data_IF_623383417127
#
_entry.id   IF_623383417127
#
_cell.length_a   1.000
_cell.length_b   1.000
_cell.length_c   1.000
_cell.angle_alpha   90.00
_cell.angle_beta   90.00
_cell.angle_gamma   90.00
#
_symmetry.space_group_name_H-M   'P 1'
#
loop_
_entity.id
_entity.type
_entity.pdbx_description
1 polymer ?
#
# COMPACT_ATOMS: atom_id res chain seq x y z
N UNK A 1 -25.89 -67.15 -36.27
CA UNK A 1 -25.90 -67.49 -34.95
C UNK A 1 -24.84 -68.43 -34.58
N UNK A 2 -23.64 -68.08 -34.28
CA UNK A 2 -22.52 -68.95 -34.35
C UNK A 2 -22.20 -69.60 -33.14
N UNK A 3 -21.53 -70.74 -33.13
CA UNK A 3 -20.92 -72.00 -31.98
C UNK A 3 -19.75 -70.80 -31.00
N UNK A 4 -19.30 -71.48 -30.31
CA UNK A 4 -19.06 -72.94 -29.55
C UNK A 4 -18.30 -72.36 -28.46
N UNK A 5 -18.98 -73.33 -27.51
CA UNK A 5 -18.23 -74.51 -26.72
C UNK A 5 -16.91 -74.00 -25.62
N UNK A 6 -17.17 -74.12 -24.46
CA UNK A 6 -16.48 -74.63 -23.47
C UNK A 6 -15.47 -73.93 -22.75
N UNK A 7 -15.23 -73.70 -21.86
CA UNK A 7 -14.65 -74.90 -20.98
C UNK A 7 -15.06 -74.49 -19.15
N UNK A 8 -15.32 -75.77 -18.57
CA UNK A 8 -14.65 -75.94 -16.98
C UNK A 8 -13.75 -75.23 -16.61
N UNK A 9 -13.00 -74.70 -15.27
CA UNK A 9 -12.39 -75.66 -14.47
C UNK A 9 -12.29 -74.58 -13.50
N UNK A 10 -12.41 -74.98 -11.93
CA UNK A 10 -12.23 -73.43 -11.18
C UNK A 10 -10.54 -73.66 -10.84
N UNK A 11 -10.12 -72.48 -10.93
CA UNK A 11 -8.37 -72.17 -10.04
C UNK A 11 -8.64 -71.06 -9.13
N UNK A 12 -9.31 -71.92 -7.90
CA UNK A 12 -8.99 -71.31 -6.94
C UNK A 12 -7.28 -71.23 -7.07
N UNK A 13 -6.74 -70.28 -6.78
CA UNK A 13 -5.28 -70.37 -6.70
C UNK A 13 -4.91 -68.99 -6.19
N UNK A 14 -4.98 -68.75 -5.00
CA UNK A 14 -4.39 -67.31 -4.21
C UNK A 14 -3.08 -66.77 -5.23
N UNK A 15 -3.04 -65.69 -4.99
CA UNK A 15 -1.53 -64.93 -5.12
C UNK A 15 -2.32 -63.15 -4.53
N UNK A 16 -2.16 -63.24 -2.91
CA UNK A 16 -1.55 -62.11 -1.92
C UNK A 16 -2.39 -60.65 -3.08
N UNK A 17 -2.83 -60.06 -1.56
CA UNK A 17 -2.86 -58.33 -2.04
C UNK A 17 -1.70 -58.05 -1.31
N UNK A 18 -1.13 -57.29 -2.74
CA UNK A 18 -0.05 -56.56 -2.14
C UNK A 18 -0.28 -55.25 -1.31
N UNK A 19 -0.10 -55.92 0.00
CA UNK A 19 0.40 -54.91 0.66
C UNK A 19 1.96 -54.38 0.63
N UNK A 20 2.23 -53.35 0.04
CA UNK A 20 3.47 -52.88 -0.20
C UNK A 20 3.35 -51.74 -0.84
N UNK A 21 2.47 -50.55 -1.03
CA UNK A 21 1.96 -49.02 -0.42
C UNK A 21 3.16 -49.01 0.37
N UNK A 22 4.78 -48.74 -0.25
CA UNK A 22 5.97 -48.40 1.06
C UNK A 22 5.27 -47.23 1.04
N UNK A 23 4.80 -46.99 3.04
CA UNK A 23 4.07 -45.71 2.72
C UNK A 23 5.87 -45.16 2.66
N UNK A 24 5.16 -43.63 2.10
CA UNK A 24 6.61 -42.87 1.68
C UNK A 24 7.25 -42.21 3.51
N UNK A 25 7.79 -42.12 3.67
CA UNK A 25 8.25 -42.03 5.02
C UNK A 25 7.61 -40.55 4.74
N UNK A 26 7.48 -40.14 6.14
CA UNK A 26 6.61 -38.73 6.53
C UNK A 26 7.65 -37.72 5.56
N UNK A 27 7.20 -36.64 4.90
CA UNK A 27 8.51 -35.81 4.43
C UNK A 27 9.16 -35.32 5.24
N UNK A 28 10.28 -35.01 5.16
CA UNK A 28 10.64 -34.51 5.98
C UNK A 28 10.52 -33.33 5.93
N UNK A 29 10.08 -32.35 7.29
CA UNK A 29 9.80 -30.90 7.13
C UNK A 29 11.00 -30.21 6.70
N UNK A 30 10.68 -29.30 5.07
CA UNK A 30 11.73 -28.77 4.48
C UNK A 30 12.21 -27.53 5.38
N UNK A 31 13.43 -27.53 5.69
CA UNK A 31 14.04 -26.15 6.77
C UNK A 31 13.62 -25.32 6.10
N UNK A 32 12.70 -24.55 7.23
CA UNK A 32 12.34 -23.50 7.08
C UNK A 32 13.27 -22.34 7.46
N UNK A 33 14.10 -21.20 6.50
CA UNK A 33 14.47 -20.23 7.27
C UNK A 33 13.86 -19.56 7.80
N UNK A 34 14.66 -19.06 9.15
CA UNK A 34 14.03 -18.15 9.77
C UNK A 34 14.58 -16.91 9.68
N UNK A 35 13.77 -15.70 10.24
CA UNK A 35 14.55 -14.41 10.05
C UNK A 35 15.00 -13.81 11.31
N UNK A 36 13.18 -13.92 12.07
CA UNK A 36 12.86 -13.88 13.59
C UNK A 36 12.91 -15.10 13.96
N UNK A 37 13.80 -15.85 14.66
CA UNK A 37 14.12 -17.53 15.51
C UNK A 37 12.61 -17.30 16.16
N UNK A 38 11.67 -18.59 15.19
CA UNK A 38 10.09 -18.77 16.08
C UNK A 38 9.16 -17.60 16.09
N UNK A 39 9.47 -16.82 14.88
CA UNK A 39 8.60 -15.82 14.87
C UNK A 39 8.21 -15.05 13.38
N UNK A 40 9.72 -15.10 12.68
CA UNK A 40 8.92 -14.79 11.56
C UNK A 40 9.62 -15.28 10.83
N UNK A 41 9.37 -16.31 9.49
CA UNK A 41 10.09 -17.06 8.29
C UNK A 41 10.33 -16.25 7.42
N UNK A 42 11.51 -16.58 6.38
CA UNK A 42 11.69 -15.80 5.39
C UNK A 42 10.06 -15.95 4.35
N UNK A 43 9.54 -17.15 3.79
CA UNK A 43 7.97 -16.98 3.57
C UNK A 43 7.26 -16.16 3.95
N UNK A 44 7.09 -15.95 5.35
CA UNK A 44 6.28 -15.14 5.61
C UNK A 44 6.42 -13.47 5.43
N UNK A 45 7.77 -13.60 5.64
CA UNK A 45 8.44 -12.11 5.43
C UNK A 45 8.37 -11.77 3.62
N UNK A 46 8.54 -12.53 2.98
CA UNK A 46 7.91 -12.19 1.31
C UNK A 46 6.65 -12.52 1.08
N UNK A 47 6.08 -12.62 1.78
CA UNK A 47 4.29 -12.84 1.62
C UNK A 47 3.81 -11.59 2.51
N UNK A 48 4.50 -11.11 3.15
CA UNK A 48 4.27 -9.54 3.61
C UNK A 48 4.86 -8.41 2.91
N UNK A 49 6.14 -8.49 2.07
CA UNK A 49 6.19 -7.78 0.83
C UNK A 49 5.67 -7.87 0.08
N UNK A 50 4.92 -9.17 -0.63
CA UNK A 50 4.15 -9.03 -1.75
C UNK A 50 2.72 -8.35 -1.04
N UNK A 51 2.32 -7.99 0.13
CA UNK A 51 1.34 -7.31 0.38
C UNK A 51 1.36 -6.09 0.38
N UNK A 52 2.47 -5.66 0.49
CA UNK A 52 2.77 -4.07 0.62
C UNK A 52 3.05 -2.96 -0.56
N UNK A 53 2.78 -3.78 -1.97
CA UNK A 53 2.36 -3.42 -2.90
C UNK A 53 0.83 -2.60 -3.17
N UNK A 54 0.45 -2.06 -2.09
CA UNK A 54 -1.18 -2.00 -2.55
C UNK A 54 -1.59 -0.44 -1.07
N UNK A 55 -0.41 -0.05 -0.88
CA UNK A 55 -0.65 1.00 0.31
C UNK A 55 -0.55 2.30 -0.39
N UNK A 56 -1.01 2.20 -1.68
CA UNK A 56 -0.82 3.94 -2.40
C UNK A 56 -1.91 5.17 -2.00
N UNK A 57 -3.03 4.16 -1.35
CA UNK A 57 -4.21 5.24 -0.77
C UNK A 57 -4.01 6.56 0.33
N UNK A 58 -3.13 5.93 1.03
CA UNK A 58 -2.79 7.13 2.33
C UNK A 58 -1.67 8.38 0.86
N UNK A 59 -1.36 7.88 0.43
CA UNK A 59 -0.48 9.10 -0.88
C UNK A 59 -1.24 9.80 -1.23
N UNK A 60 -2.15 9.31 -1.84
CA UNK A 60 -3.24 9.78 -2.86
C UNK A 60 -4.59 10.40 -1.93
N UNK A 61 -4.79 10.17 -0.77
CA UNK A 61 -5.52 11.22 0.21
C UNK A 61 -4.62 12.58 0.22
N UNK A 62 -3.74 12.37 0.27
CA UNK A 62 -2.28 13.09 1.07
C UNK A 62 -2.47 13.95 -0.21
N UNK A 63 -2.25 13.53 -0.98
CA UNK A 63 -2.15 14.65 -2.19
C UNK A 63 -3.61 15.48 -2.31
N UNK A 64 -4.57 14.65 -2.46
CA UNK A 64 -6.01 15.23 -2.60
C UNK A 64 -6.29 16.24 -1.48
N UNK A 65 -5.64 15.82 -0.01
CA UNK A 65 -5.62 16.99 0.62
C UNK A 65 -4.86 18.26 0.56
N UNK A 66 -3.60 18.04 0.14
CA UNK A 66 -2.82 18.98 -0.44
C UNK A 66 -3.00 20.19 -1.33
N UNK A 67 -3.76 19.59 -2.38
CA UNK A 67 -4.18 20.36 -3.48
C UNK A 67 -5.30 21.00 -3.28
N UNK A 68 -6.39 20.31 -2.38
CA UNK A 68 -7.42 21.23 -2.16
C UNK A 68 -7.19 22.56 -0.64
N UNK A 69 -6.28 21.97 0.12
CA UNK A 69 -5.97 23.75 1.09
C UNK A 69 -5.15 24.15 -0.01
N UNK A 70 -4.19 23.70 -0.91
CA UNK A 70 -3.73 24.80 -1.49
C UNK A 70 -4.98 25.75 -2.53
N UNK A 71 -5.49 24.77 -3.00
CA UNK A 71 -6.96 25.24 -3.75
C UNK A 71 -7.32 26.86 -3.00
N UNK A 72 -7.61 26.40 -2.04
CA UNK A 72 -8.91 27.51 -1.16
C UNK A 72 -7.97 28.39 -0.48
N UNK A 73 -6.92 28.11 -0.05
CA UNK A 73 -6.19 29.14 0.12
C UNK A 73 -5.63 30.34 -1.06
N UNK A 74 -5.45 29.67 -2.46
CA UNK A 74 -5.22 30.41 -3.35
C UNK A 74 -6.11 31.53 -3.48
N UNK A 75 -7.54 30.77 -3.93
CA UNK A 75 -8.64 31.65 -3.85
C UNK A 75 -8.65 33.06 -2.53
N UNK A 76 -8.57 32.15 -1.70
CA UNK A 76 -8.63 33.54 -0.68
C UNK A 76 -7.42 34.44 -0.45
N UNK A 77 -6.68 34.24 -1.30
CA UNK A 77 -5.91 35.28 -1.24
C UNK A 77 -5.52 35.96 -2.60
N UNK A 78 -6.23 35.73 -3.88
CA UNK A 78 -6.60 35.94 -5.02
C UNK A 78 -8.23 37.19 -4.50
N UNK A 79 -8.68 36.84 -3.81
CA UNK A 79 -10.08 37.55 -3.30
C UNK A 79 -9.44 38.72 -2.75
N UNK A 80 -8.14 38.20 -1.85
CA UNK A 80 -7.52 39.67 -1.13
C UNK A 80 -6.83 40.42 -2.03
N UNK A 81 -6.11 40.16 -3.03
CA UNK A 81 -5.41 41.09 -3.75
C UNK A 81 -6.18 41.68 -5.00
N UNK A 82 -6.98 41.09 -5.20
CA UNK A 82 -7.53 41.13 -7.03
C UNK A 82 -9.15 41.98 -6.26
N UNK A 83 -9.44 41.84 -5.30
CA UNK A 83 -9.97 42.75 -5.12
C UNK A 83 -11.92 42.68 -5.24
N UNK A 84 -12.18 40.87 -6.06
CA UNK A 84 -12.98 40.40 -6.18
C UNK A 84 -14.18 40.18 -5.11
N UNK A 85 -14.48 41.25 -4.33
CA UNK A 85 -15.60 41.09 -3.86
C UNK A 85 -16.59 42.12 -4.30
N UNK A 86 -17.81 41.02 -5.29
CA UNK A 86 -19.05 42.29 -6.01
C UNK A 86 -19.60 42.75 -4.71
N UNK A 87 -19.40 43.20 -3.59
CA UNK A 87 -20.18 44.16 -2.84
C UNK A 87 -19.06 45.02 -1.84
N UNK A 88 -18.93 46.03 -2.28
CA UNK A 88 -18.03 47.23 -2.00
C UNK A 88 -16.43 47.56 -0.92
N UNK A 89 -15.93 48.22 -1.60
CA UNK A 89 -14.56 48.23 -1.26
C UNK A 89 -14.81 48.71 0.42
N UNK A 90 -14.00 47.79 1.25
CA UNK A 90 -13.43 48.45 2.20
C UNK A 90 -12.28 49.12 2.45
N UNK A 91 -12.30 50.70 3.22
CA UNK A 91 -10.86 51.06 3.28
C UNK A 91 -10.10 50.71 3.92
N UNK A 92 -10.09 49.57 4.57
CA UNK A 92 -8.90 49.56 5.55
C UNK A 92 -7.97 48.30 5.16
N UNK A 93 -8.21 47.60 3.91
CA UNK A 93 -7.53 46.70 3.37
C UNK A 93 -6.59 46.61 3.52
N UNK A 94 -5.99 45.83 4.88
CA UNK A 94 -4.92 45.45 5.71
C UNK A 94 -4.17 44.70 4.52
N UNK A 95 -2.62 45.25 4.39
CA UNK A 95 -1.69 44.86 3.46
C UNK A 95 -1.49 43.85 3.18
N UNK A 96 -1.53 42.99 2.07
CA UNK A 96 -1.31 41.66 1.67
C UNK A 96 0.32 40.71 2.47
N UNK A 97 -0.18 39.68 2.92
CA UNK A 97 1.04 39.22 4.09
C UNK A 97 2.21 39.58 3.45
N UNK A 98 2.39 39.47 2.49
CA UNK A 98 3.76 39.90 1.33
C UNK A 98 4.62 41.42 2.07
N UNK A 99 3.61 42.48 1.87
CA UNK A 99 3.88 43.33 2.40
C UNK A 99 4.01 43.31 3.42
N UNK A 100 3.16 43.04 4.71
CA UNK A 100 3.76 43.02 6.60
C UNK A 100 5.00 42.69 6.21
N UNK A 101 5.12 41.05 5.49
CA UNK A 101 6.41 40.66 5.72
C UNK A 101 8.07 41.70 5.24
N UNK A 102 7.71 42.21 4.47
CA UNK A 102 8.61 43.08 3.75
C UNK A 102 8.76 44.41 4.77
N UNK A 103 8.14 45.30 5.41
CA UNK A 103 7.58 45.75 6.13
C UNK A 103 8.35 45.63 7.46
N UNK A 104 8.46 44.45 8.15
CA UNK A 104 8.86 43.69 9.29
C UNK A 104 10.55 43.50 9.04
N UNK A 105 11.12 42.93 8.11
CA UNK A 105 12.49 42.73 7.33
C UNK A 105 12.82 44.09 7.67
N UNK A 106 12.08 44.95 7.18
CA UNK A 106 13.14 46.56 6.72
C UNK A 106 13.33 47.25 7.79
N UNK A 107 12.56 47.26 8.94
CA UNK A 107 12.17 47.74 10.28
C UNK A 107 13.29 46.90 11.38
N UNK A 108 14.21 45.73 10.46
CA UNK A 108 14.82 45.35 11.08
C UNK A 108 16.35 44.98 11.09
N UNK A 109 16.64 46.57 10.45
CA UNK A 109 17.85 47.41 9.96
C UNK A 109 17.94 47.84 10.32
N UNK A 110 18.68 48.45 11.51
CA UNK A 110 19.04 49.70 12.03
C UNK A 110 20.62 49.99 12.07
N UNK A 111 20.74 50.67 11.06
CA UNK A 111 22.37 51.27 10.78
C UNK A 111 22.98 51.23 11.82
N UNK A 112 24.30 50.42 12.28
CA UNK A 112 25.27 50.87 13.55
C UNK A 112 25.56 51.93 12.64
N UNK A 113 25.26 53.08 13.71
CA UNK A 113 26.14 53.88 13.61
C UNK A 113 27.45 54.08 14.50
N UNK A 114 28.93 53.82 14.12
CA UNK A 114 29.90 54.17 15.06
C UNK A 114 29.85 55.38 15.52
#
# INVERSE_FOLDING_TARGET
MSHESSSRQARDRGVTRSKAEKARPPAQPVPQVDIVPGRLSEAEWIAFLAQEEGENMMEDILADFLARVMECAFKVYLTQQVGLDPGLPNPSATPPLLVRLRSSLASTVHPIHD
#
